data_IF_528410659588
#
_entry.id   IF_528410659588
#
_cell.length_a   1.000
_cell.length_b   1.000
_cell.length_c   1.000
_cell.angle_alpha   90.00
_cell.angle_beta   90.00
_cell.angle_gamma   90.00
#
_symmetry.space_group_name_H-M   'P 1'
#
loop_
_entity.id
_entity.type
_entity.pdbx_description
1 polymer ?
#
# COMPACT_ATOMS: atom_id res chain seq x y z
N UNK A 1 -14.72 -4.26 1.65
CA UNK A 1 -14.44 -4.62 0.44
C UNK A 1 -13.18 -3.93 -0.59
N UNK A 2 -12.18 -2.51 -0.31
CA UNK A 2 -11.23 -2.26 -1.38
C UNK A 2 -10.17 -2.99 -0.95
N UNK A 3 -9.87 -2.74 0.98
CA UNK A 3 -9.04 -3.73 1.20
C UNK A 3 -9.30 -4.92 1.25
N UNK A 4 -10.29 -5.50 1.51
CA UNK A 4 -10.91 -6.72 1.32
C UNK A 4 -9.97 -7.61 -0.20
N UNK A 5 -9.85 -6.63 -1.50
CA UNK A 5 -9.99 -7.01 -2.86
C UNK A 5 -8.18 -6.89 -2.89
N UNK A 6 -7.47 -5.64 -1.47
CA UNK A 6 -5.80 -5.58 -1.77
C UNK A 6 -5.58 -6.87 -0.92
N UNK A 7 -6.25 -7.51 0.17
CA UNK A 7 -5.91 -8.70 0.58
C UNK A 7 -6.31 -9.91 -0.21
N UNK A 8 -7.23 -10.17 -0.62
CA UNK A 8 -7.14 -11.00 -1.87
C UNK A 8 -5.89 -11.50 -3.03
N UNK A 9 -5.53 -9.82 -3.08
CA UNK A 9 -4.56 -10.00 -4.48
C UNK A 9 -2.89 -10.36 -3.54
N UNK A 10 -2.49 -10.11 -1.98
CA UNK A 10 -1.72 -10.71 -1.39
C UNK A 10 -1.68 -12.37 -0.93
N UNK A 11 -3.29 -13.10 -0.89
CA UNK A 11 -3.28 -13.88 -0.86
C UNK A 11 -3.27 -15.05 -2.07
N UNK A 12 -3.66 -14.33 -3.17
CA UNK A 12 -3.57 -15.30 -4.89
C UNK A 12 -2.22 -15.27 -4.84
N UNK A 13 -1.08 -14.72 -4.10
CA UNK A 13 0.54 -14.67 -4.26
C UNK A 13 0.89 -14.68 -3.56
N UNK A 14 0.59 -15.79 -2.26
CA UNK A 14 1.09 -15.80 -0.97
C UNK A 14 3.04 -16.46 -1.06
N UNK A 15 3.11 -17.42 -2.34
CA UNK A 15 4.41 -17.97 -2.55
C UNK A 15 5.64 -16.78 -2.88
N UNK A 16 5.12 -15.59 -3.48
CA UNK A 16 5.91 -14.62 -3.71
C UNK A 16 5.62 -13.39 -3.58
N UNK A 17 6.35 -12.75 -2.46
CA UNK A 17 6.46 -12.13 -1.74
C UNK A 17 6.69 -10.53 -2.27
N UNK A 18 7.16 -10.39 -3.34
CA UNK A 18 7.55 -9.64 -4.28
C UNK A 18 6.38 -9.57 -5.37
N UNK A 19 5.69 -10.60 -5.63
CA UNK A 19 4.52 -10.79 -6.54
C UNK A 19 3.34 -10.43 -6.24
N UNK A 20 3.06 -10.81 -4.57
CA UNK A 20 2.21 -10.46 -3.72
C UNK A 20 2.15 -8.51 -3.02
N UNK A 21 3.04 -7.79 -3.53
CA UNK A 21 3.07 -6.86 -3.03
C UNK A 21 2.77 -6.31 -4.31
N UNK A 22 3.33 -6.21 -5.20
CA UNK A 22 2.54 -5.92 -6.59
C UNK A 22 1.62 -5.71 -7.01
N UNK A 23 0.77 -7.09 -6.61
CA UNK A 23 -0.46 -7.48 -6.79
C UNK A 23 -1.48 -6.56 -6.40
N UNK A 24 -1.28 -6.04 -4.43
CA UNK A 24 -2.03 -5.66 -3.84
C UNK A 24 -1.65 -4.11 -4.35
N UNK A 25 -0.57 -3.67 -4.38
CA UNK A 25 -0.59 -2.31 -4.98
C UNK A 25 -0.75 -1.77 -6.01
N UNK A 26 -0.73 -2.55 -7.06
CA UNK A 26 -1.77 -2.45 -8.44
C UNK A 26 -3.69 -2.80 -8.28
N UNK A 27 -3.71 -3.55 -7.67
CA UNK A 27 -4.93 -3.25 -7.14
C UNK A 27 -5.40 -2.38 -6.84
N UNK A 28 -4.94 -1.63 -5.73
CA UNK A 28 -4.75 -0.86 -4.39
C UNK A 28 -5.70 0.67 -5.62
N UNK A 29 -3.79 0.98 -6.54
CA UNK A 29 -3.51 1.82 -7.52
C UNK A 29 -5.17 1.98 -8.34
N UNK A 30 -5.54 1.06 -9.16
CA UNK A 30 -6.23 0.62 -9.98
C UNK A 30 -7.98 0.75 -9.16
N UNK A 31 -8.11 0.47 -8.10
CA UNK A 31 -9.92 0.70 -7.73
C UNK A 31 -9.45 2.09 -7.05
N UNK A 32 -8.42 2.55 -6.43
CA UNK A 32 -8.74 4.08 -6.36
C UNK A 32 -8.82 5.24 -7.45
N UNK A 33 -8.10 4.74 -8.48
CA UNK A 33 -8.24 5.54 -9.65
C UNK A 33 -9.74 5.45 -10.22
N UNK A 34 -10.34 4.38 -9.99
CA UNK A 34 -11.61 4.42 -10.48
C UNK A 34 -12.80 4.91 -9.47
N UNK A 35 -12.18 5.02 -8.31
CA UNK A 35 -13.71 5.90 -7.28
C UNK A 35 -13.19 7.31 -6.91
N UNK A 36 -14.19 8.28 -7.42
CA UNK A 36 -14.45 9.33 -7.83
C UNK A 36 -14.24 10.40 -6.23
N UNK A 37 -14.59 9.42 -5.66
CA UNK A 37 -14.48 9.96 -3.51
C UNK A 37 -12.80 9.47 -3.47
N UNK A 38 -12.02 8.55 -3.62
CA UNK A 38 -10.81 8.23 -3.10
C UNK A 38 -10.05 9.56 -3.73
N UNK A 39 -9.90 10.22 -5.04
CA UNK A 39 -9.62 11.18 -5.90
C UNK A 39 -9.80 12.63 -4.49
N UNK A 40 -11.50 12.66 -4.42
CA UNK A 40 -11.50 13.97 -4.08
C UNK A 40 -11.22 13.84 -2.73
N UNK A 41 -10.81 13.07 -1.57
CA UNK A 41 -10.26 12.58 -0.85
C UNK A 41 -8.74 13.12 -0.63
N UNK A 42 -7.84 12.61 -1.60
CA UNK A 42 -6.62 12.31 -1.48
C UNK A 42 -5.79 13.15 -2.86
N UNK A 43 -6.54 14.19 -3.63
CA UNK A 43 -6.19 14.78 -4.32
C UNK A 43 -6.21 15.96 -3.88
N UNK A 44 -5.02 16.61 -4.39
CA UNK A 44 -4.98 18.33 -4.57
C UNK A 44 -5.51 18.68 -5.23
N UNK A 45 -6.55 19.39 -5.47
CA UNK A 45 -7.27 20.41 -6.54
C UNK A 45 -6.99 21.86 -7.03
N UNK A 46 -5.53 22.33 -6.46
CA UNK A 46 -5.12 23.26 -6.20
C UNK A 46 -5.53 24.23 -5.84
N UNK A 47 -7.18 24.08 -4.73
CA UNK A 47 -7.61 25.22 -4.02
C UNK A 47 -7.20 25.03 -2.58
N UNK A 48 -6.26 24.22 -2.85
CA UNK A 48 -6.13 24.24 -1.07
C UNK A 48 -7.12 22.66 -0.45
N UNK A 49 -7.94 21.92 -1.35
CA UNK A 49 -8.26 20.99 -0.71
C UNK A 49 -9.31 21.12 0.08
N UNK A 50 -9.68 19.92 0.79
CA UNK A 50 -10.32 20.16 1.96
C UNK A 50 -9.42 19.56 3.06
N UNK A 51 -8.22 19.70 2.70
CA UNK A 51 -6.81 19.83 3.88
C UNK A 51 -6.24 19.68 5.01
N UNK A 52 -7.37 21.50 5.25
CA UNK A 52 -7.53 21.97 6.72
C UNK A 52 -8.70 20.51 7.59
N UNK A 53 -9.49 20.17 7.06
CA UNK A 53 -10.43 19.39 7.56
C UNK A 53 -10.03 17.18 7.67
N UNK A 54 -9.03 17.20 6.71
CA UNK A 54 -8.35 16.11 6.63
C UNK A 54 -7.08 15.84 7.50
N UNK A 55 -6.79 17.06 7.38
CA UNK A 55 -5.30 16.50 8.37
C UNK A 55 -5.25 15.85 9.66
N UNK A 56 -6.55 15.99 10.17
CA UNK A 56 -7.17 15.76 12.15
C UNK A 56 -7.97 13.99 12.01
N UNK A 57 -8.19 13.39 10.82
CA UNK A 57 -9.00 12.43 10.42
C UNK A 57 -8.44 11.65 9.43
N UNK A 58 -7.48 12.09 9.06
CA UNK A 58 -6.76 10.78 7.69
C UNK A 58 -5.55 10.12 8.32
N UNK A 59 -5.29 10.88 9.89
CA UNK A 59 -4.18 9.72 10.61
C UNK A 59 -4.96 8.31 10.73
N UNK A 60 -6.17 8.48 11.07
CA UNK A 60 -6.98 6.86 11.24
C UNK A 60 -7.09 6.08 10.55
N UNK A 61 -7.26 6.64 9.12
CA UNK A 61 -7.21 5.41 7.63
C UNK A 61 -5.95 4.94 7.71
N UNK A 62 -5.10 6.18 7.41
CA UNK A 62 -3.35 5.81 7.23
C UNK A 62 -3.25 4.44 8.01
N UNK A 63 -3.42 4.66 9.50
CA UNK A 63 -3.24 3.79 10.50
C UNK A 63 -3.75 2.47 10.38
N UNK A 64 -4.97 2.80 10.23
CA UNK A 64 -6.21 1.61 9.76
C UNK A 64 -5.65 0.94 8.76
N UNK A 65 -5.25 1.18 7.47
CA UNK A 65 -4.72 0.19 6.36
C UNK A 65 -3.46 -0.03 6.33
N UNK A 66 -2.25 0.75 7.32
CA UNK A 66 -1.09 -0.04 7.68
C UNK A 66 -1.47 -1.20 8.39
N UNK A 67 -2.37 -1.53 9.77
CA UNK A 67 -2.48 -2.31 10.44
C UNK A 67 -2.93 -3.47 10.01
N UNK A 68 -4.15 -3.35 8.80
CA UNK A 68 -4.57 -4.20 8.27
C UNK A 68 -3.55 -5.37 6.94
N UNK A 69 -2.76 -3.94 6.14
CA UNK A 69 -2.02 -4.69 5.50
C UNK A 69 -0.36 -5.14 5.94
N UNK A 70 -0.17 -4.96 7.46
CA UNK A 70 0.77 -6.05 8.50
C UNK A 70 -0.36 -7.24 8.83
N UNK A 71 -1.42 -7.33 9.04
CA UNK A 71 -2.02 -8.42 8.96
C UNK A 71 -1.90 -9.42 8.14
N UNK A 72 -2.08 -9.14 7.15
CA UNK A 72 -2.30 -9.41 5.54
C UNK A 72 -0.66 -10.19 5.00
N UNK A 73 0.40 -9.46 5.28
CA UNK A 73 1.23 -9.79 5.03
C UNK A 73 2.30 -10.65 5.91
N UNK A 74 1.81 -10.50 7.48
CA UNK A 74 2.17 -11.26 8.66
C UNK A 74 1.76 -12.93 8.95
N UNK A 75 0.76 -13.08 8.15
CA UNK A 75 -0.19 -14.39 7.83
C UNK A 75 1.05 -15.00 6.96
N UNK A 76 1.32 -14.59 6.24
CA UNK A 76 2.44 -15.51 5.08
C UNK A 76 3.89 -15.37 5.00
N UNK A 77 4.55 -14.33 5.98
CA UNK A 77 5.72 -13.81 6.36
C UNK A 77 5.74 -14.30 7.46
N UNK A 78 5.81 -15.44 8.51
CA UNK A 78 6.14 -15.56 9.23
C UNK A 78 7.58 -16.39 9.93
N UNK A 79 8.43 -15.16 11.03
CA UNK A 79 9.81 -15.28 11.33
C UNK A 79 10.12 -13.84 11.07
N UNK A 80 9.76 -12.87 10.37
CA UNK A 80 9.78 -11.34 10.01
C UNK A 80 9.44 -10.64 11.44
N UNK A 81 10.49 -10.33 12.11
CA UNK A 81 9.60 -9.23 13.13
C UNK A 81 8.69 -7.63 12.49
N UNK A 82 7.45 -8.10 13.41
CA UNK A 82 6.61 -6.98 13.58
C UNK A 82 6.91 -6.24 12.96
N UNK A 83 7.47 -5.17 14.07
CA UNK A 83 8.05 -3.85 13.35
C UNK A 83 8.40 -3.90 12.28
N UNK A 84 9.33 -4.25 11.42
CA UNK A 84 9.75 -4.45 10.10
C UNK A 84 8.48 -4.69 8.77
N UNK A 85 7.74 -5.14 9.19
CA UNK A 85 6.57 -5.42 8.39
C UNK A 85 5.85 -3.98 9.57
N UNK A 86 5.62 -3.78 9.66
CA UNK A 86 5.15 -2.20 10.13
C UNK A 86 6.01 -1.11 9.37
N UNK A 87 6.89 -1.04 9.34
CA UNK A 87 7.75 0.01 8.67
C UNK A 87 7.30 -0.08 7.24
N UNK A 88 7.66 -1.16 6.70
CA UNK A 88 7.34 -1.39 5.49
C UNK A 88 5.76 -1.19 4.79
N UNK A 89 5.12 -1.67 5.66
CA UNK A 89 3.24 -1.80 5.55
C UNK A 89 2.67 0.52 5.77
N UNK A 90 4.30 0.98 6.46
CA UNK A 90 3.60 2.39 6.33
C UNK A 90 4.18 3.08 5.04
N UNK A 91 5.60 3.10 4.91
CA UNK A 91 5.99 3.35 3.31
C UNK A 91 5.05 2.72 2.35
N UNK A 92 4.67 1.91 2.34
CA UNK A 92 3.75 1.20 0.84
C UNK A 92 2.66 2.00 0.90
N UNK A 93 1.83 1.89 2.22
CA UNK A 93 0.55 3.00 2.39
C UNK A 93 0.42 4.75 1.89
N UNK A 94 1.91 4.94 2.46
CA UNK A 94 2.32 6.24 1.85
C UNK A 94 2.73 6.68 0.52
N UNK A 95 3.09 5.60 -0.07
CA UNK A 95 3.57 5.49 -1.34
C UNK A 95 2.61 5.31 -2.31
N UNK A 96 1.55 4.52 -1.78
CA UNK A 96 0.16 4.48 -2.92
C UNK A 96 -0.49 5.93 -2.93
N UNK A 97 -0.63 6.15 -1.63
CA UNK A 97 -1.59 7.36 -1.36
C UNK A 97 -0.76 8.74 -2.16
N UNK A 98 0.28 8.39 -2.33
CA UNK A 98 1.40 9.43 -2.83
C UNK A 98 0.54 9.53 -4.56
N UNK A 99 0.85 8.44 -5.12
CA UNK A 99 0.70 7.94 -6.28
C UNK A 99 -0.86 7.84 -6.96
N UNK A 100 -1.70 7.85 -6.00
CA UNK A 100 -3.08 7.96 -6.29
C UNK A 100 -3.53 10.30 -6.04
N UNK A 101 -2.76 10.74 -5.13
CA UNK A 101 -2.63 11.53 -5.53
C UNK A 101 -2.27 12.96 -6.69
N UNK A 102 -1.16 12.40 -6.97
CA UNK A 102 -0.67 12.68 -8.06
C UNK A 102 -0.05 11.47 -9.03
N UNK A 103 -0.81 10.91 -10.06
CA UNK A 103 -0.39 9.93 -10.13
C UNK A 103 0.29 10.42 -11.42
N UNK A 104 1.07 9.51 -12.47
CA UNK A 104 1.82 10.05 -13.18
C UNK A 104 2.36 8.71 -14.25
N UNK A 105 2.19 7.47 -13.90
CA UNK A 105 2.59 6.27 -14.85
C UNK A 105 0.88 5.29 -14.23
N UNK A 106 0.74 4.59 -15.11
CA UNK A 106 -0.41 3.52 -15.14
C UNK A 106 -0.45 2.40 -14.10
N UNK A 107 -0.83 2.18 -13.09
CA UNK A 107 -0.98 1.39 -12.07
C UNK A 107 -0.14 0.32 -11.61
N UNK A 108 -0.24 -0.28 -12.88
CA UNK A 108 0.84 -2.00 -13.15
C UNK A 108 2.06 -1.27 -13.10
N UNK A 109 2.50 0.19 -13.96
CA UNK A 109 3.86 0.74 -13.89
C UNK A 109 4.42 1.16 -12.95
N UNK A 110 3.32 1.68 -12.06
CA UNK A 110 3.57 2.22 -10.98
C UNK A 110 3.96 1.28 -9.96
N UNK A 111 3.27 0.10 -10.00
CA UNK A 111 2.97 -0.77 -8.93
C UNK A 111 4.56 -1.82 -8.73
N UNK A 112 5.26 -2.31 -10.09
CA UNK A 112 5.96 -2.58 -10.57
C UNK A 112 7.01 -1.66 -10.38
N UNK A 113 7.48 -0.72 -10.80
CA UNK A 113 8.51 0.59 -10.42
C UNK A 113 8.86 0.30 -8.44
N UNK A 114 7.34 0.37 -7.88
CA UNK A 114 7.89 0.81 -6.41
C UNK A 114 8.34 -0.18 -5.66
N UNK A 115 7.93 -2.20 -6.24
CA UNK A 115 8.23 -2.97 -5.46
C UNK A 115 9.81 -3.23 -5.74
N UNK A 116 9.92 -3.44 -7.13
CA UNK A 116 11.25 -3.86 -7.70
C UNK A 116 12.26 -2.36 -7.13
N UNK A 117 12.10 -1.26 -6.44
CA UNK A 117 13.04 -0.47 -5.70
C UNK A 117 12.95 -0.86 -4.03
N UNK A 118 12.18 -1.27 -3.83
CA UNK A 118 11.83 -1.72 -2.08
C UNK A 118 12.23 -3.64 -2.22
N UNK A 119 12.38 -4.23 -3.48
CA UNK A 119 12.95 -5.43 -3.39
C UNK A 119 13.86 -5.94 -2.25
N UNK A 120 15.22 -5.02 -2.40
CA UNK A 120 16.32 -5.78 -1.75
C UNK A 120 16.23 -5.15 -0.37
N UNK A 121 15.18 -4.66 0.46
CA UNK A 121 14.94 -4.23 1.81
C UNK A 121 13.71 -5.59 2.27
N UNK A 122 13.39 -5.87 0.94
CA UNK A 122 11.85 -6.76 1.21
C UNK A 122 12.44 -8.56 0.99
N UNK A 123 13.31 -8.57 0.19
CA UNK A 123 14.30 -9.84 0.44
C UNK A 123 15.12 -10.04 1.44
N UNK A 124 15.98 -9.02 2.16
CA UNK A 124 16.57 -8.80 3.16
C UNK A 124 15.68 -9.16 4.36
N UNK A 125 14.48 -8.31 4.86
CA UNK A 125 13.68 -9.18 5.72
C UNK A 125 13.62 -10.28 5.79
N UNK A 126 12.81 -11.08 4.50
CA UNK A 126 12.87 -12.41 4.44
C UNK A 126 13.90 -13.43 4.74
N UNK A 127 15.44 -12.76 4.48
CA UNK A 127 16.38 -13.95 4.80
C UNK A 127 16.86 -13.52 6.19
N UNK A 128 16.23 -12.49 6.72
CA UNK A 128 16.51 -12.66 8.13
C UNK A 128 15.41 -13.17 9.15
N UNK A 129 14.36 -13.87 8.53
CA UNK A 129 13.16 -14.55 9.15
C UNK A 129 13.51 -16.24 9.09
N UNK A 130 14.21 -16.66 8.65
CA UNK A 130 14.58 -18.09 8.68
C UNK A 130 16.07 -18.38 9.52
#
# INVERSE_FOLDING_TARGET
RFLDAVEEAIDANAEDPLAALTAALERFLTIAQDDPFVRLLLGDDGTGGLLPLVSTQSLPLLDWAGERLVSAIGTHWAGVPEAELATLADTLVRLAISHVAAPREAPDRTATSLTRLLAPSIEGMLATAG
#
